data_IF_501902431041
#
_entry.id   IF_501902431041
#
_cell.length_a   1.000
_cell.length_b   1.000
_cell.length_c   1.000
_cell.angle_alpha   90.00
_cell.angle_beta   90.00
_cell.angle_gamma   90.00
#
_symmetry.space_group_name_H-M   'P 1'
#
loop_
_entity.id
_entity.type
_entity.pdbx_description
1 polymer ?
#
# COMPACT_ATOMS: atom_id res chain seq x y z
N UNK A 1 20.00 -9.38 -24.13
CA UNK A 1 18.28 -9.47 -23.95
C UNK A 1 18.42 -9.41 -22.43
N UNK A 2 17.51 -8.54 -21.91
CA UNK A 2 16.82 -9.04 -20.72
C UNK A 2 15.79 -9.87 -20.61
N UNK A 3 16.50 -10.65 -19.74
CA UNK A 3 15.49 -12.38 -19.45
C UNK A 3 13.93 -11.61 -19.34
N UNK A 4 13.44 -13.03 -19.74
CA UNK A 4 12.08 -12.49 -19.97
C UNK A 4 11.75 -12.84 -18.25
N UNK A 5 10.60 -11.95 -17.80
CA UNK A 5 9.51 -11.88 -16.52
C UNK A 5 8.80 -12.78 -16.16
N UNK A 6 9.03 -14.27 -16.05
CA UNK A 6 7.78 -14.81 -15.57
C UNK A 6 7.31 -15.00 -14.66
N UNK A 7 6.47 -14.39 -14.23
CA UNK A 7 5.37 -14.12 -13.05
C UNK A 7 4.21 -15.09 -12.88
N UNK A 8 4.40 -15.31 -11.56
CA UNK A 8 3.40 -15.97 -11.00
C UNK A 8 2.39 -15.43 -9.98
N UNK A 9 0.66 -15.13 -9.61
CA UNK A 9 -0.20 -15.03 -9.06
C UNK A 9 -0.35 -15.74 -7.99
N UNK A 10 -0.30 -15.78 -6.61
CA UNK A 10 -0.54 -16.52 -5.48
C UNK A 10 -2.26 -15.23 -5.32
N UNK A 11 -3.62 -16.18 -5.75
CA UNK A 11 -4.72 -15.38 -5.26
C UNK A 11 -5.49 -14.94 -7.20
N UNK A 12 -6.54 -14.98 -7.35
CA UNK A 12 -7.28 -14.80 -7.94
C UNK A 12 -8.45 -14.20 -7.34
N UNK A 13 -8.61 -13.41 -6.91
CA UNK A 13 -9.82 -12.30 -6.57
C UNK A 13 -9.85 -11.25 -7.18
N UNK A 14 -10.51 -10.02 -6.53
CA UNK A 14 -10.92 -8.73 -7.58
C UNK A 14 -9.58 -7.77 -7.61
N UNK A 15 -8.73 -8.26 -6.10
CA UNK A 15 -7.57 -7.41 -6.53
C UNK A 15 -6.45 -7.63 -7.28
N UNK A 16 -6.62 -8.96 -7.36
CA UNK A 16 -5.82 -9.93 -8.62
C UNK A 16 -6.06 -9.38 -9.87
N UNK A 17 -7.03 -8.74 -10.25
CA UNK A 17 -7.82 -8.34 -11.61
C UNK A 17 -6.53 -7.17 -11.78
N UNK A 18 -6.89 -6.09 -11.23
CA UNK A 18 -6.21 -5.23 -10.44
C UNK A 18 -4.67 -5.19 -10.90
N UNK A 19 -3.79 -6.05 -10.25
CA UNK A 19 -2.56 -5.91 -10.70
C UNK A 19 -2.64 -6.82 -11.90
N UNK A 20 -3.03 -7.94 -12.44
CA UNK A 20 -3.09 -8.18 -13.92
C UNK A 20 -3.35 -7.28 -15.04
N UNK A 21 -4.34 -6.09 -14.79
CA UNK A 21 -4.26 -4.90 -15.72
C UNK A 21 -2.92 -3.80 -15.88
N UNK A 22 -2.33 -4.11 -14.02
CA UNK A 22 -1.33 -2.78 -14.31
C UNK A 22 -0.27 -3.69 -14.98
N UNK A 23 -0.22 -4.71 -14.75
CA UNK A 23 1.14 -5.69 -15.93
C UNK A 23 1.01 -5.21 -17.31
N UNK A 24 -0.33 -5.61 -17.47
CA UNK A 24 -0.94 -5.23 -19.08
C UNK A 24 -0.29 -3.69 -19.61
N UNK A 25 -1.31 -3.13 -18.73
CA UNK A 25 -0.67 -1.45 -19.11
C UNK A 25 0.94 -0.92 -19.51
N UNK A 26 1.76 -1.59 -18.98
CA UNK A 26 3.60 -1.03 -18.58
C UNK A 26 3.29 -0.83 -20.07
N UNK A 27 3.51 -1.16 -21.19
CA UNK A 27 4.30 -1.22 -21.84
C UNK A 27 3.26 -0.01 -23.29
N UNK A 28 2.37 0.40 -22.36
CA UNK A 28 1.57 1.19 -22.78
C UNK A 28 2.54 2.62 -22.33
N UNK A 29 2.87 2.71 -21.07
CA UNK A 29 3.16 4.28 -20.04
C UNK A 29 5.00 4.14 -20.19
N UNK A 30 5.66 2.89 -20.38
CA UNK A 30 7.37 3.05 -20.24
C UNK A 30 7.71 2.40 -21.95
N UNK A 31 8.46 3.25 -22.23
CA UNK A 31 9.27 2.26 -23.99
C UNK A 31 10.03 1.32 -23.58
N UNK A 32 10.72 1.44 -22.47
CA UNK A 32 11.69 0.12 -21.86
C UNK A 32 11.42 -1.16 -20.72
N UNK A 33 9.58 -1.50 -21.15
CA UNK A 33 9.33 -2.68 -19.83
C UNK A 33 9.91 -4.08 -20.17
N UNK A 34 10.34 -4.81 -19.32
CA UNK A 34 10.63 -6.30 -20.06
C UNK A 34 9.38 -7.11 -20.37
N UNK A 35 9.86 -8.11 -21.19
CA UNK A 35 8.80 -8.87 -21.27
C UNK A 35 8.34 -9.48 -20.77
N UNK A 36 7.01 -9.38 -20.44
CA UNK A 36 6.28 -10.21 -18.69
C UNK A 36 5.48 -11.36 -19.52
N UNK A 37 5.59 -12.69 -18.88
CA UNK A 37 5.12 -13.62 -19.22
C UNK A 37 4.28 -14.02 -18.06
N UNK A 38 2.89 -14.18 -18.49
CA UNK A 38 1.86 -14.23 -17.21
C UNK A 38 1.87 -16.06 -17.48
N UNK A 39 2.54 -16.53 -16.59
CA UNK A 39 3.06 -18.08 -16.71
C UNK A 39 2.09 -18.49 -15.32
N UNK A 40 1.52 -18.19 -14.55
CA UNK A 40 0.63 -19.30 -13.99
C UNK A 40 0.20 -18.37 -12.60
N UNK A 41 -1.25 -18.60 -12.42
CA UNK A 41 -2.20 -18.38 -11.48
C UNK A 41 -2.36 -19.36 -10.67
N UNK A 42 -2.56 -19.39 -9.05
CA UNK A 42 -2.53 -19.94 -8.44
C UNK A 42 -3.40 -19.73 -7.54
N UNK A 43 -4.80 -20.64 -7.26
CA UNK A 43 -5.63 -20.18 -6.44
C UNK A 43 -6.65 -21.33 -5.56
N UNK A 44 -7.07 -21.30 -4.79
CA UNK A 44 -8.01 -22.79 -4.36
C UNK A 44 -9.28 -23.29 -4.77
N UNK A 45 -10.04 -22.11 -5.31
CA UNK A 45 -10.63 -22.78 -5.77
C UNK A 45 -10.40 -22.92 -7.54
N UNK A 46 -11.13 -23.97 -8.30
CA UNK A 46 -10.51 -24.42 -9.61
C UNK A 46 -11.66 -23.74 -10.83
N UNK A 47 -12.73 -23.44 -10.30
CA UNK A 47 -13.34 -22.46 -11.35
C UNK A 47 -13.61 -21.24 -11.30
N UNK A 48 -12.84 -20.62 -10.25
CA UNK A 48 -12.52 -18.92 -10.17
C UNK A 48 -10.70 -19.09 -11.07
N UNK A 49 -9.99 -20.10 -10.37
CA UNK A 49 -7.99 -19.75 -11.01
C UNK A 49 -8.08 -20.26 -12.45
N UNK A 50 -9.38 -20.62 -12.95
CA UNK A 50 -9.22 -21.29 -14.26
C UNK A 50 -9.97 -19.40 -14.96
N UNK A 51 -11.04 -19.67 -14.57
CA UNK A 51 -11.50 -18.04 -15.16
C UNK A 51 -10.58 -17.07 -15.24
N UNK A 52 -9.77 -17.00 -14.23
CA UNK A 52 -9.27 -15.64 -13.93
C UNK A 52 -8.33 -16.44 -14.80
N UNK A 53 -7.27 -17.66 -15.30
CA UNK A 53 -6.30 -17.21 -16.20
C UNK A 53 -6.90 -17.37 -17.27
N UNK A 54 -7.88 -17.91 -18.04
CA UNK A 54 -8.35 -17.42 -19.39
C UNK A 54 -8.22 -16.41 -19.35
N UNK A 55 -9.32 -15.66 -18.89
CA UNK A 55 -9.47 -13.70 -18.62
C UNK A 55 -8.41 -13.32 -18.79
N UNK A 56 -7.31 -13.45 -18.41
CA UNK A 56 -6.07 -12.56 -18.09
C UNK A 56 -4.62 -12.98 -18.68
N UNK A 57 -5.12 -14.24 -19.43
CA UNK A 57 -3.83 -14.72 -19.68
C UNK A 57 -2.86 -15.69 -19.29
N UNK A 58 -2.71 -15.91 -18.11
CA UNK A 58 -2.00 -17.18 -17.76
C UNK A 58 -2.21 -18.09 -18.46
N UNK A 59 -1.12 -18.47 -18.62
CA UNK A 59 -0.64 -20.54 -19.17
C UNK A 59 -1.54 -21.11 -18.30
N UNK A 60 -1.59 -21.48 -17.09
CA UNK A 60 -1.45 -22.42 -16.13
C UNK A 60 -2.24 -21.64 -14.82
N UNK A 61 -2.98 -22.56 -14.10
CA UNK A 61 -3.91 -22.21 -13.26
C UNK A 61 -4.02 -23.68 -12.61
N UNK A 62 -3.25 -23.40 -11.06
CA UNK A 62 -2.90 -24.47 -10.24
C UNK A 62 -3.53 -23.66 -9.11
N UNK A 63 -3.38 -25.42 -7.99
CA UNK A 63 -3.90 -24.97 -6.98
C UNK A 63 -2.32 -24.83 -5.97
N UNK A 64 -2.33 -23.62 -5.10
CA UNK A 64 -2.10 -22.91 -4.10
C UNK A 64 -0.41 -23.50 -3.85
N UNK A 65 -0.82 -24.77 -3.22
CA UNK A 65 0.47 -25.79 -2.92
C UNK A 65 1.21 -26.10 -3.98
N UNK A 66 0.91 -26.15 -4.90
CA UNK A 66 1.75 -26.24 -6.03
C UNK A 66 2.84 -25.24 -6.92
N UNK A 67 2.64 -24.38 -6.33
CA UNK A 67 3.07 -23.11 -6.87
C UNK A 67 5.14 -23.27 -6.22
N UNK A 68 5.19 -23.77 -5.10
CA UNK A 68 5.96 -23.90 -4.77
C UNK A 68 7.52 -24.84 -5.13
N UNK A 69 6.56 -25.76 -6.05
CA UNK A 69 7.59 -26.74 -6.73
C UNK A 69 7.96 -25.97 -7.96
N UNK A 70 7.77 -24.62 -8.51
CA UNK A 70 8.12 -23.91 -9.54
C UNK A 70 9.09 -23.41 -9.49
N UNK A 71 10.24 -23.99 -10.69
CA UNK A 71 11.39 -23.46 -10.98
C UNK A 71 11.49 -22.31 -12.24
N UNK A 72 10.51 -22.27 -12.97
CA UNK A 72 10.36 -21.32 -13.84
C UNK A 72 9.53 -19.71 -13.58
N UNK A 73 9.56 -19.78 -12.30
CA UNK A 73 9.16 -18.71 -12.05
C UNK A 73 10.45 -17.58 -11.47
N UNK A 74 10.20 -16.58 -11.83
CA UNK A 74 10.93 -15.70 -11.21
C UNK A 74 10.67 -14.29 -9.94
N UNK A 75 9.32 -14.61 -10.92
CA UNK A 75 8.70 -12.84 -9.88
C UNK A 75 6.99 -13.60 -9.59
N UNK A 76 6.75 -13.03 -8.31
CA UNK A 76 5.68 -14.03 -7.57
C UNK A 76 5.05 -12.62 -6.71
N UNK A 77 3.58 -12.89 -6.96
CA UNK A 77 2.60 -12.11 -6.67
C UNK A 77 2.15 -12.63 -5.69
N UNK A 78 1.84 -12.14 -4.30
CA UNK A 78 0.68 -12.48 -3.09
C UNK A 78 -0.01 -11.56 -2.82
N UNK A 79 -1.11 -12.11 -2.93
CA UNK A 79 -2.41 -11.38 -3.24
C UNK A 79 -3.68 -12.12 -2.69
N UNK A 80 -3.24 -12.94 -1.96
CA UNK A 80 -4.43 -13.46 -1.44
C UNK A 80 -5.21 -12.99 -0.14
N UNK A 81 -6.09 -13.75 0.62
CA UNK A 81 -6.36 -13.22 2.09
C UNK A 81 -4.91 -12.75 3.24
N UNK A 82 -4.97 -11.80 3.83
CA UNK A 82 -4.60 -11.05 4.67
C UNK A 82 -3.31 -12.03 5.47
N UNK A 83 -4.25 -13.06 6.03
CA UNK A 83 -3.92 -13.79 7.20
C UNK A 83 -2.60 -15.19 6.13
N UNK A 84 -2.71 -14.96 4.50
CA UNK A 84 -2.09 -15.87 4.28
C UNK A 84 -0.70 -15.02 3.33
N UNK A 85 -0.32 -14.03 3.44
CA UNK A 85 0.64 -12.84 3.30
C UNK A 85 1.99 -13.39 3.84
N UNK A 86 2.05 -13.36 5.14
CA UNK A 86 3.34 -13.99 5.59
C UNK A 86 3.48 -14.99 5.09
N UNK A 87 2.82 -16.34 5.54
CA UNK A 87 3.09 -17.54 5.53
C UNK A 87 3.33 -18.11 4.17
N UNK A 88 3.21 -17.41 3.44
CA UNK A 88 3.29 -17.42 1.61
C UNK A 88 4.53 -16.63 1.37
N UNK A 89 5.03 -15.18 1.96
CA UNK A 89 6.51 -14.51 1.84
C UNK A 89 7.38 -15.59 2.60
N UNK A 90 7.29 -15.86 3.17
CA UNK A 90 8.41 -16.78 3.96
C UNK A 90 8.69 -18.16 3.12
N UNK A 91 7.40 -18.54 2.69
CA UNK A 91 7.70 -19.90 1.77
C UNK A 91 8.15 -19.49 0.30
N UNK A 92 7.96 -17.99 -0.39
CA UNK A 92 8.15 -17.47 -1.46
C UNK A 92 9.82 -17.37 -1.52
N UNK A 93 10.70 -16.62 -0.07
CA UNK A 93 11.82 -16.41 -0.03
C UNK A 93 12.60 -17.17 -0.27
N UNK A 94 12.50 -18.63 0.46
CA UNK A 94 13.35 -20.07 0.13
C UNK A 94 12.97 -20.38 -1.29
N UNK A 95 12.32 -19.85 -2.22
CA UNK A 95 12.48 -20.65 -3.27
C UNK A 95 13.61 -20.19 -4.62
N UNK A 96 14.58 -20.83 -4.96
CA UNK A 96 15.80 -20.23 -5.62
C UNK A 96 15.39 -19.30 -7.03
N UNK A 97 14.74 -19.90 -7.28
CA UNK A 97 14.67 -18.91 -8.86
C UNK A 97 14.00 -17.73 -8.48
N UNK A 98 13.41 -17.44 -7.70
CA UNK A 98 12.75 -16.03 -7.04
C UNK A 98 14.13 -14.67 -7.05
N UNK A 99 13.40 -13.99 -7.76
CA UNK A 99 14.03 -12.78 -7.70
C UNK A 99 13.56 -11.42 -6.80
N UNK A 100 12.12 -11.40 -6.98
CA UNK A 100 11.59 -10.44 -7.26
C UNK A 100 9.88 -11.09 -6.38
N UNK A 101 9.48 -10.59 -5.54
CA UNK A 101 8.37 -11.01 -4.66
C UNK A 101 7.53 -9.41 -4.50
N UNK A 102 6.41 -9.26 -4.68
CA UNK A 102 5.26 -8.53 -4.58
C UNK A 102 4.33 -9.04 -3.33
N UNK A 103 4.22 -8.29 -2.44
CA UNK A 103 3.03 -9.13 -1.16
C UNK A 103 2.18 -7.84 -1.26
N UNK A 104 0.94 -7.90 -1.21
CA UNK A 104 -0.15 -7.34 -0.89
C UNK A 104 -0.09 -6.71 0.47
N UNK A 105 -0.48 -5.42 0.78
CA UNK A 105 -0.51 -5.20 2.59
C UNK A 105 -2.32 -5.84 3.17
N UNK A 106 -2.25 -5.59 4.57
CA UNK A 106 -1.24 -6.00 5.32
C UNK A 106 -0.51 -7.18 4.86
N UNK A 107 1.15 -6.78 5.66
CA UNK A 107 2.17 -7.71 5.18
C UNK A 107 1.85 -8.89 6.55
N UNK A 108 1.42 -8.63 7.82
CA UNK A 108 1.23 -9.43 9.11
C UNK A 108 -0.38 -9.04 9.70
N UNK A 109 -0.35 -10.32 10.00
CA UNK A 109 -2.02 -10.46 10.86
C UNK A 109 -1.96 -10.60 12.42
N UNK A 110 -0.73 -10.55 12.66
CA UNK A 110 -0.22 -11.38 14.46
C UNK A 110 0.78 -10.44 14.98
N UNK A 111 1.47 -9.67 15.60
CA UNK A 111 2.58 -10.05 16.65
C UNK A 111 3.83 -10.89 16.20
N UNK A 112 3.17 -12.00 16.05
CA UNK A 112 3.85 -13.39 15.90
C UNK A 112 4.65 -13.31 14.80
N UNK A 113 3.70 -12.82 13.38
CA UNK A 113 4.18 -12.94 11.92
C UNK A 113 4.87 -11.62 11.90
N UNK A 114 4.64 -10.30 12.42
CA UNK A 114 5.55 -9.49 12.84
C UNK A 114 6.74 -9.78 12.83
N UNK A 115 7.34 -10.37 14.35
CA UNK A 115 8.10 -10.60 14.52
C UNK A 115 9.10 -12.18 13.71
N UNK A 116 8.31 -12.45 13.04
CA UNK A 116 9.28 -13.54 11.61
C UNK A 116 9.20 -12.62 10.88
N UNK A 117 8.75 -11.74 10.24
CA UNK A 117 9.22 -10.57 9.36
C UNK A 117 10.39 -9.94 9.51
N UNK A 118 9.94 -9.38 10.66
CA UNK A 118 11.33 -8.81 11.27
C UNK A 118 12.61 -9.56 11.64
N UNK A 119 12.75 -10.83 11.31
CA UNK A 119 14.15 -12.07 11.57
C UNK A 119 14.00 -12.21 9.81
N UNK A 120 13.25 -12.25 8.83
CA UNK A 120 13.47 -11.97 7.71
C UNK A 120 14.45 -10.94 7.04
N UNK A 121 13.83 -9.77 7.33
CA UNK A 121 14.70 -8.85 6.97
C UNK A 121 15.79 -8.81 7.31
N UNK A 122 16.51 -9.15 8.29
CA UNK A 122 17.67 -9.82 8.80
C UNK A 122 18.53 -10.69 7.79
N UNK A 123 17.80 -10.97 7.51
CA UNK A 123 18.57 -12.44 6.88
C UNK A 123 19.08 -12.20 5.59
N UNK A 124 20.12 -12.58 4.90
CA UNK A 124 20.67 -12.79 3.37
C UNK A 124 19.77 -13.73 2.54
N UNK A 125 18.55 -12.95 2.92
CA UNK A 125 17.52 -13.84 1.33
C UNK A 125 17.92 -13.57 0.16
N UNK A 126 18.40 -12.02 -0.19
CA UNK A 126 19.06 -11.91 -2.10
C UNK A 126 17.79 -11.85 -2.78
N UNK A 127 16.18 -11.50 -1.81
CA UNK A 127 15.21 -11.10 -2.89
C UNK A 127 14.66 -10.00 -2.80
N UNK A 128 14.49 -9.12 -3.71
CA UNK A 128 13.45 -8.25 -3.50
C UNK A 128 11.98 -8.04 -3.34
N UNK A 129 11.76 -7.59 -1.69
CA UNK A 129 10.34 -7.72 -1.67
C UNK A 129 10.00 -6.09 -1.86
N UNK A 130 8.61 -6.04 -2.39
CA UNK A 130 7.94 -5.34 -2.61
C UNK A 130 6.77 -5.22 -1.67
N UNK A 131 5.76 -4.08 -0.93
CA UNK A 131 4.72 -4.34 -0.29
C UNK A 131 3.67 -3.15 -1.37
N UNK A 132 2.52 -3.50 -1.15
CA UNK A 132 1.62 -2.93 -1.80
C UNK A 132 1.09 -1.68 -1.59
N UNK A 133 1.84 -0.41 -1.00
CA UNK A 133 1.27 1.08 -1.03
C UNK A 133 1.76 1.80 -2.14
N UNK A 134 0.83 1.66 -3.22
CA UNK A 134 0.52 1.97 -4.18
C UNK A 134 0.30 3.47 -3.97
N UNK A 135 -0.77 3.82 -3.34
CA UNK A 135 -0.60 5.17 -3.13
C UNK A 135 0.70 6.31 -3.11
N UNK A 136 1.93 6.05 -2.72
CA UNK A 136 3.47 6.91 -3.17
C UNK A 136 3.65 6.66 -4.10
N UNK A 137 2.77 6.22 -5.27
CA UNK A 137 3.39 6.31 -6.47
C UNK A 137 2.32 7.47 -7.31
N UNK A 138 1.43 7.66 -6.63
CA UNK A 138 0.77 8.97 -7.47
C UNK A 138 1.82 10.07 -7.50
N UNK A 139 1.47 10.86 -8.67
CA UNK A 139 2.72 11.55 -9.29
C UNK A 139 2.85 12.95 -8.35
N UNK A 140 1.55 13.45 -7.65
CA UNK A 140 1.68 14.40 -6.33
C UNK A 140 1.97 14.36 -5.39
N UNK A 141 1.88 12.79 -4.93
CA UNK A 141 2.93 12.37 -3.76
C UNK A 141 4.38 12.17 -4.09
N UNK A 142 4.41 11.62 -4.96
CA UNK A 142 5.84 11.35 -5.29
C UNK A 142 6.90 13.00 -5.00
N UNK A 143 6.03 13.98 -5.87
CA UNK A 143 6.93 15.10 -5.97
C UNK A 143 6.64 15.82 -4.56
N UNK A 144 5.61 15.55 -3.77
CA UNK A 144 5.49 16.10 -2.28
C UNK A 144 6.65 15.25 -1.47
N UNK A 145 6.68 14.17 -1.65
CA UNK A 145 7.71 13.63 -0.75
C UNK A 145 8.83 13.70 -0.83
N UNK A 146 9.64 14.13 -2.71
CA UNK A 146 11.14 14.89 -3.03
C UNK A 146 10.67 16.24 -2.74
N UNK A 147 9.90 16.99 -2.43
CA UNK A 147 9.82 18.13 -2.27
C UNK A 147 10.21 18.62 -0.35
N UNK A 148 9.30 17.53 0.12
CA UNK A 148 9.25 17.37 1.86
C UNK A 148 10.92 17.09 2.54
N UNK A 149 11.27 16.16 1.33
CA UNK A 149 13.08 15.63 1.80
C UNK A 149 14.05 17.01 1.28
N UNK A 150 13.33 18.03 0.57
CA UNK A 150 14.17 19.30 0.02
C UNK A 150 14.71 19.77 1.57
N UNK A 151 14.16 20.21 2.94
CA UNK A 151 14.86 20.39 4.01
C UNK A 151 13.65 21.68 4.29
N UNK A 152 12.97 22.06 2.77
CA UNK A 152 12.40 23.62 2.67
C UNK A 152 11.52 23.66 3.88
N UNK A 153 10.42 23.04 4.15
CA UNK A 153 9.92 22.61 5.38
C UNK A 153 10.28 22.80 7.29
N UNK A 154 11.61 22.67 6.99
CA UNK A 154 11.71 22.97 8.52
C UNK A 154 11.59 21.64 9.36
N UNK A 155 11.78 21.55 10.65
CA UNK A 155 11.54 20.38 11.25
C UNK A 155 9.95 20.33 11.32
N UNK A 156 9.56 18.86 11.50
CA UNK A 156 8.05 18.76 11.58
C UNK A 156 7.67 18.96 13.20
N UNK A 157 6.69 20.16 12.85
CA UNK A 157 5.54 20.27 14.37
C UNK A 157 4.31 19.53 15.27
N UNK A 158 3.84 19.38 13.59
CA UNK A 158 2.49 18.61 13.70
C UNK A 158 2.39 18.02 12.42
N UNK A 159 1.15 16.88 12.34
CA UNK A 159 0.84 16.25 11.18
C UNK A 159 -0.32 16.08 11.32
N UNK A 160 -1.39 15.40 10.57
CA UNK A 160 -2.21 14.74 10.02
C UNK A 160 -2.59 14.14 8.96
N UNK A 161 -3.11 12.67 9.57
CA UNK A 161 -2.86 11.77 8.07
C UNK A 161 -4.85 11.20 8.23
N UNK A 162 -5.44 10.92 7.25
CA UNK A 162 -6.82 10.50 7.13
C UNK A 162 -6.74 9.66 6.34
N UNK A 163 -7.42 8.39 6.33
CA UNK A 163 -8.35 7.67 5.27
C UNK A 163 -9.92 7.11 5.38
N UNK A 164 -10.63 8.12 4.83
CA UNK A 164 -12.26 7.83 5.16
C UNK A 164 -12.90 7.17 3.93
N UNK A 165 -13.80 6.63 4.12
CA UNK A 165 -14.91 5.70 3.42
C UNK A 165 -16.14 6.04 3.93
N UNK A 166 -17.12 5.61 3.22
CA UNK A 166 -18.64 5.66 3.65
C UNK A 166 -19.38 4.26 3.66
N UNK A 167 -18.72 3.25 2.55
CA UNK A 167 -19.40 2.27 2.28
C UNK A 167 -19.83 0.91 3.07
N UNK A 168 -19.40 1.52 4.50
CA UNK A 168 -19.68 0.10 5.50
C UNK A 168 -20.98 1.11 6.59
N UNK A 169 -21.49 2.20 6.09
CA UNK A 169 -22.46 2.71 6.24
C UNK A 169 -24.15 2.20 5.90
N UNK A 170 -23.71 1.17 4.58
CA UNK A 170 -24.71 0.83 4.25
C UNK A 170 -24.86 -1.25 4.38
N UNK A 171 -26.09 -1.26 4.87
CA UNK A 171 -26.13 -2.99 5.55
C UNK A 171 -25.69 -3.51 4.61
N UNK A 172 -26.16 -3.70 3.23
CA UNK A 172 -26.11 -4.54 2.24
C UNK A 172 -24.53 -4.89 1.86
N UNK A 173 -23.91 -4.08 1.92
CA UNK A 173 -22.65 -3.56 1.75
C UNK A 173 -21.86 -4.43 2.98
N UNK A 174 -22.42 -4.34 4.43
CA UNK A 174 -21.59 -4.94 5.48
C UNK A 174 -21.86 -6.35 5.08
N UNK A 175 -23.03 -6.67 4.95
CA UNK A 175 -23.21 -8.40 4.87
C UNK A 175 -22.40 -8.97 3.57
N UNK A 176 -22.13 -7.95 2.31
CA UNK A 176 -21.34 -9.07 1.59
C UNK A 176 -19.46 -9.01 1.69
N UNK A 177 -19.30 -8.35 2.46
CA UNK A 177 -17.95 -8.08 3.35
C UNK A 177 -17.84 -8.37 4.60
N UNK A 178 -18.64 -9.59 5.56
CA UNK A 178 -18.91 -9.69 6.54
C UNK A 178 -17.18 -10.61 7.37
N UNK A 179 -16.76 -11.25 6.05
CA UNK A 179 -15.41 -11.56 5.66
C UNK A 179 -14.43 -10.69 6.58
N UNK A 180 -14.26 -9.41 6.29
CA UNK A 180 -13.46 -8.27 7.25
C UNK A 180 -13.90 -7.97 8.17
N UNK A 181 -14.69 -8.14 8.95
CA UNK A 181 -14.95 -7.62 10.29
C UNK A 181 -14.46 -8.81 11.52
N UNK A 182 -13.32 -8.59 11.66
CA UNK A 182 -11.95 -9.39 12.52
C UNK A 182 -11.42 -7.49 13.10
N UNK A 183 -10.85 -8.24 14.70
CA UNK A 183 -10.18 -7.32 15.49
C UNK A 183 -8.72 -6.59 14.62
N UNK A 184 -8.45 -5.78 14.85
CA UNK A 184 -6.96 -5.43 14.70
C UNK A 184 -6.14 -6.08 15.16
N UNK A 185 -4.72 -6.58 14.87
CA UNK A 185 -4.37 -6.30 13.53
C UNK A 185 -4.82 -7.12 12.30
N UNK A 186 -5.81 -7.99 12.63
CA UNK A 186 -5.88 -9.17 10.93
C UNK A 186 -7.11 -8.12 10.19
N UNK A 187 -7.87 -7.11 10.50
CA UNK A 187 -8.70 -6.72 9.74
C UNK A 187 -9.01 -5.28 10.56
N UNK A 188 -9.80 -4.84 9.70
CA UNK A 188 -10.49 -3.28 10.46
C UNK A 188 -10.09 -1.81 9.54
N UNK A 189 -11.03 -0.80 9.74
CA UNK A 189 -10.65 0.76 9.38
C UNK A 189 -9.28 0.58 9.15
N UNK A 190 -8.01 0.63 10.60
CA UNK A 190 -7.30 1.18 10.71
C UNK A 190 -6.75 0.07 9.60
N UNK A 191 -6.41 -1.18 9.64
CA UNK A 191 -5.58 -1.86 8.83
C UNK A 191 -6.02 -1.83 7.30
N UNK A 192 -7.03 -1.73 6.83
CA UNK A 192 -7.45 -1.73 5.39
C UNK A 192 -7.41 -0.29 4.78
N UNK A 193 -7.78 0.48 5.34
CA UNK A 193 -7.48 1.87 5.00
C UNK A 193 -6.29 2.76 5.73
N UNK A 194 -6.45 2.65 7.01
CA UNK A 194 -5.23 3.53 8.10
C UNK A 194 -3.66 2.60 7.66
N UNK A 195 -3.57 1.49 7.27
CA UNK A 195 -2.17 1.23 6.76
C UNK A 195 -1.81 2.29 5.57
N UNK A 196 -2.18 2.60 4.58
CA UNK A 196 -1.92 3.31 3.66
C UNK A 196 -1.05 4.97 4.13
N UNK A 197 -2.28 5.88 5.09
CA UNK A 197 -2.28 7.15 5.46
C UNK A 197 -0.86 6.72 6.83
N UNK A 198 -0.56 5.57 7.43
CA UNK A 198 0.40 5.09 8.19
C UNK A 198 2.19 5.53 7.24
N UNK A 199 1.41 4.69 6.16
CA UNK A 199 2.78 4.22 5.44
C UNK A 199 3.10 5.72 4.91
N UNK A 200 2.08 6.82 4.33
CA UNK A 200 2.64 8.15 4.14
C UNK A 200 3.28 8.59 5.07
N UNK A 201 3.00 8.63 6.11
CA UNK A 201 3.65 8.89 7.75
C UNK A 201 4.94 8.70 7.58
N UNK A 202 4.86 7.13 7.67
CA UNK A 202 6.70 6.50 7.78
C UNK A 202 7.20 7.16 6.64
N UNK A 203 6.85 7.14 5.74
CA UNK A 203 7.29 7.85 4.01
C UNK A 203 8.06 9.07 4.56
N UNK A 204 7.05 10.42 4.77
CA UNK A 204 7.30 11.23 5.05
C UNK A 204 7.84 11.48 6.23
N UNK A 205 7.64 11.11 7.32
CA UNK A 205 8.41 11.64 8.86
C UNK A 205 9.47 10.75 9.26
N UNK A 206 9.79 9.19 8.56
CA UNK A 206 10.31 8.11 8.93
C UNK A 206 10.20 7.10 9.76
N UNK A 207 10.97 6.24 10.56
CA UNK A 207 10.59 4.99 10.94
C UNK A 207 10.50 5.41 12.99
N UNK A 208 10.62 6.36 13.33
CA UNK A 208 10.62 6.69 14.47
C UNK A 208 9.37 7.19 15.27
N UNK A 209 8.01 7.20 14.50
CA UNK A 209 6.85 7.25 14.51
C UNK A 209 6.34 6.04 15.85
N UNK A 210 5.92 6.77 17.13
CA UNK A 210 5.02 6.25 18.25
C UNK A 210 3.62 6.08 18.33
N UNK A 211 2.76 5.09 18.81
CA UNK A 211 1.44 5.33 18.94
C UNK A 211 1.17 5.62 20.74
N UNK A 212 0.74 6.98 20.78
CA UNK A 212 0.46 7.51 22.20
C UNK A 212 -1.10 7.26 22.98
N UNK A 213 -1.91 7.06 22.10
CA UNK A 213 -3.10 6.61 22.71
C UNK A 213 -3.80 5.99 21.33
N UNK A 214 -5.08 5.21 20.91
CA UNK A 214 -6.06 4.95 20.46
C UNK A 214 -7.72 5.24 20.85
N UNK A 215 -8.38 5.42 20.45
CA UNK A 215 -9.74 5.35 20.35
C UNK A 215 -10.67 4.91 18.81
N UNK A 216 -11.43 3.69 19.20
CA UNK A 216 -12.40 3.31 18.21
C UNK A 216 -13.87 3.66 18.41
N UNK A 217 -14.78 3.79 17.17
CA UNK A 217 -16.27 3.98 17.67
C UNK A 217 -16.63 3.59 16.28
N UNK A 218 -18.09 3.52 15.90
CA UNK A 218 -18.94 3.18 15.02
C UNK A 218 -19.79 1.73 14.81
N UNK A 219 -20.07 1.15 15.99
CA UNK A 219 -20.41 -0.03 16.28
C UNK A 219 -22.11 0.19 15.50
N UNK A 220 -22.30 -1.20 14.60
CA UNK A 220 -23.70 -1.43 14.24
C UNK A 220 -24.10 -2.64 15.12
N UNK A 221 -25.72 -2.87 14.81
CA UNK A 221 -25.81 -4.02 15.71
C UNK A 221 -26.19 -5.25 14.91
N UNK A 222 -25.29 -5.18 13.61
CA UNK A 222 -25.08 -6.21 12.75
C UNK A 222 -23.88 -6.63 12.48
N UNK A 223 -22.59 -6.08 13.26
CA UNK A 223 -21.22 -5.79 13.26
C UNK A 223 -20.54 -6.72 14.48
N UNK A 224 -19.47 -7.37 14.98
CA UNK A 224 -19.16 -7.48 15.72
C UNK A 224 -18.79 -6.74 16.68
N UNK A 225 -18.52 -6.33 18.10
CA UNK A 225 -18.41 -5.48 18.90
C UNK A 225 -16.87 -4.80 19.08
N UNK A 226 -15.78 -5.87 18.52
CA UNK A 226 -14.76 -5.68 18.22
C UNK A 226 -13.84 -5.35 17.58
N UNK A 227 -14.55 -4.88 16.30
CA UNK A 227 -14.71 -4.94 14.45
C UNK A 227 -14.53 -3.14 14.88
N UNK A 228 -12.98 -2.90 14.47
CA UNK A 228 -12.59 -1.15 14.12
C UNK A 228 -13.41 -0.99 12.95
N UNK A 229 -14.45 0.42 12.63
CA UNK A 229 -15.42 0.74 11.72
C UNK A 229 -14.28 2.40 11.38
N UNK A 230 -14.22 2.42 12.68
CA UNK A 230 -13.66 4.09 12.55
C UNK A 230 -12.42 4.18 14.16
N UNK A 231 -11.18 4.76 14.09
CA UNK A 231 -10.71 4.61 14.94
C UNK A 231 -9.52 5.88 14.64
N UNK A 232 -9.62 7.02 16.06
CA UNK A 232 -8.62 8.04 15.48
C UNK A 232 -7.13 7.40 16.87
N UNK A 233 -6.17 7.86 16.18
CA UNK A 233 -4.82 7.52 16.82
C UNK A 233 -4.22 8.91 16.94
N UNK A 234 -3.50 8.82 17.98
CA UNK A 234 -2.51 10.03 17.94
C UNK A 234 -1.11 9.33 18.44
N UNK A 235 0.00 10.01 17.78
CA UNK A 235 1.25 9.85 16.70
C UNK A 235 1.88 10.50 17.34
N UNK A 236 3.07 10.22 18.13
CA UNK A 236 4.55 10.90 18.26
C UNK A 236 5.97 10.93 17.37
N UNK A 237 6.33 11.50 16.65
CA UNK A 237 7.51 11.62 15.72
C UNK A 237 8.87 11.63 17.18
N UNK A 238 9.33 10.35 17.69
CA UNK A 238 10.02 10.56 19.02
C UNK A 238 11.46 11.04 18.85
N UNK A 239 11.83 11.96 17.09
CA UNK A 239 12.84 12.47 16.87
C UNK A 239 13.08 13.41 17.19
N UNK A 240 11.87 14.45 16.30
CA UNK A 240 11.09 15.52 16.39
C UNK A 240 10.49 16.29 17.22
N UNK A 241 10.11 15.11 18.33
CA UNK A 241 8.98 15.51 19.06
C UNK A 241 7.35 16.01 18.61
N UNK A 242 7.70 15.58 16.99
CA UNK A 242 6.21 16.29 16.64
C UNK A 242 4.97 15.33 16.85
N UNK A 243 3.62 15.84 17.21
CA UNK A 243 2.35 15.06 17.64
C UNK A 243 1.65 15.10 16.21
N UNK A 244 0.68 14.49 16.05
CA UNK A 244 -0.45 14.59 15.41
C UNK A 244 -1.12 13.63 15.37
N UNK A 245 -2.26 13.10 14.42
CA UNK A 245 -3.19 12.39 14.34
C UNK A 245 -3.08 11.31 13.44
N UNK A 246 -3.90 10.41 13.37
CA UNK A 246 -4.56 9.59 12.37
C UNK A 246 -5.82 9.16 12.37
N UNK A 247 -6.77 9.03 11.62
CA UNK A 247 -7.88 8.98 11.10
C UNK A 247 -8.18 8.04 10.53
N UNK A 248 -8.98 7.02 10.79
CA UNK A 248 -9.01 5.59 9.75
C UNK A 248 -10.33 5.35 9.66
N UNK A 249 -11.44 5.74 8.52
CA UNK A 249 -12.93 5.28 8.52
C UNK A 249 -13.53 4.80 7.86
N UNK A 250 -14.29 3.41 7.91
CA UNK A 250 -15.00 2.94 7.08
C UNK A 250 -16.65 3.72 6.94
N UNK A 251 -16.80 4.38 7.48
CA UNK A 251 -18.06 5.14 7.65
C UNK A 251 -17.99 6.36 8.04
N UNK A 252 -17.51 7.06 8.02
CA UNK A 252 -17.54 8.50 7.15
C UNK A 252 -18.51 9.22 6.22
N UNK A 253 -19.61 9.69 6.68
CA UNK A 253 -20.31 9.74 5.90
C UNK A 253 -19.72 11.14 4.56
N UNK A 254 -20.25 11.11 3.54
CA UNK A 254 -19.60 11.99 2.48
C UNK A 254 -18.29 11.44 1.86
N UNK A 255 -18.00 10.95 2.41
CA UNK A 255 -16.84 10.54 1.91
C UNK A 255 -16.84 9.53 0.62
N UNK A 256 -15.97 8.98 -0.51
CA UNK A 256 -15.88 7.84 -1.05
C UNK A 256 -14.42 7.02 -0.70
N UNK A 257 -13.39 7.96 -0.47
CA UNK A 257 -12.18 7.48 -0.98
C UNK A 257 -11.11 8.80 -0.75
N UNK A 258 -11.21 9.15 0.38
CA UNK A 258 -10.54 10.35 0.80
C UNK A 258 -9.37 10.22 1.95
N UNK A 259 -7.88 10.03 0.83
CA UNK A 259 -6.96 10.18 1.56
C UNK A 259 -6.00 11.44 2.06
N UNK A 260 -5.97 11.89 2.78
CA UNK A 260 -5.22 12.85 3.54
C UNK A 260 -3.95 13.06 3.63
N UNK A 261 -2.90 13.66 3.83
CA UNK A 261 -1.85 13.74 4.36
C UNK A 261 -1.23 15.84 4.61
N UNK A 262 -1.21 15.84 6.01
CA UNK A 262 -0.85 17.17 6.16
C UNK A 262 0.49 17.32 6.88
N UNK A 263 1.26 18.20 6.87
CA UNK A 263 2.84 17.99 7.62
C UNK A 263 3.10 19.91 7.93
N UNK A 264 2.95 20.16 9.32
CA UNK A 264 3.48 21.50 9.13
C UNK A 264 4.98 21.33 9.90
N UNK A 265 5.61 22.10 9.17
CA UNK A 265 7.19 22.61 9.64
C UNK A 265 7.20 23.73 10.61
N UNK A 266 8.57 24.09 11.14
CA UNK A 266 9.01 25.11 11.48
C UNK A 266 9.38 26.32 10.52
N UNK A 267 9.40 25.72 9.27
CA UNK A 267 9.38 26.70 8.02
C UNK A 267 8.24 27.24 6.89
N UNK A 268 7.32 25.71 7.37
CA UNK A 268 6.45 25.72 6.20
C UNK A 268 5.70 24.58 6.35
N UNK A 269 4.29 23.93 5.30
CA UNK A 269 3.58 23.38 5.37
C UNK A 269 3.48 23.12 4.39
N UNK A 270 2.68 21.70 4.20
CA UNK A 270 2.69 20.38 3.10
C UNK A 270 1.14 19.88 3.53
N UNK A 271 0.26 19.77 2.25
CA UNK A 271 -0.96 19.24 2.48
C UNK A 271 -1.27 18.85 0.94
N UNK A 272 -1.41 17.14 1.21
CA UNK A 272 -2.15 16.58 0.02
C UNK A 272 -3.03 16.06 0.34
N UNK A 273 -4.40 16.03 -0.27
CA UNK A 273 -5.97 15.28 -0.32
C UNK A 273 -6.12 14.67 -2.10
N UNK A 274 -6.51 13.07 -1.73
CA UNK A 274 -7.26 12.65 -3.15
C UNK A 274 -8.74 13.37 -3.23
N UNK A 275 -9.16 13.90 -2.87
CA UNK A 275 -9.88 15.29 -2.97
C UNK A 275 -9.18 16.37 -4.23
N UNK A 276 -8.27 16.37 -4.48
CA UNK A 276 -7.63 17.12 -5.81
C UNK A 276 -6.01 15.97 -6.45
N UNK A 277 -6.38 15.12 -6.51
CA UNK A 277 -5.41 13.75 -6.75
C UNK A 277 -3.86 14.24 -7.20
N UNK A 278 -4.25 15.33 -8.23
CA UNK A 278 -3.22 15.12 -9.17
C UNK A 278 -2.26 16.47 -8.77
N UNK A 279 -2.68 17.05 -7.77
CA UNK A 279 -1.79 18.29 -6.64
C UNK A 279 -1.67 17.81 -5.59
N UNK A 280 -0.04 18.65 -5.06
CA UNK A 280 -0.25 19.04 -3.44
C UNK A 280 -0.06 20.64 -3.61
N UNK A 281 -0.35 21.18 -2.08
CA UNK A 281 -0.49 22.24 -1.81
C UNK A 281 0.84 22.90 -0.37
N UNK A 282 1.95 23.37 -0.86
CA UNK A 282 2.69 23.97 0.40
C UNK A 282 2.69 25.48 0.56
N UNK A 283 2.52 25.99 1.84
CA UNK A 283 2.84 27.08 3.02
C UNK A 283 4.14 27.79 2.92
N UNK A 284 4.51 28.59 2.16
CA UNK A 284 5.61 29.12 2.67
C UNK A 284 5.21 30.87 3.28
N UNK A 285 6.43 31.24 4.37
CA UNK A 285 5.94 32.29 4.95
C UNK A 285 6.13 33.55 4.41
N UNK A 286 6.59 33.71 3.52
CA UNK A 286 7.28 34.82 2.34
C UNK A 286 6.09 34.88 1.01
N UNK A 287 5.53 33.85 0.73
CA UNK A 287 4.72 33.43 -0.29
C UNK A 287 3.44 32.99 -0.44
N UNK A 288 2.72 32.70 1.05
CA UNK A 288 1.73 32.12 1.06
C UNK A 288 1.42 30.71 0.77
N UNK A 289 0.38 30.31 0.70
CA UNK A 289 -0.28 28.98 -0.36
C UNK A 289 0.28 29.17 -1.57
N UNK A 290 1.01 27.86 -1.75
CA UNK A 290 0.91 27.66 -3.17
C UNK A 290 0.43 26.28 -3.57
N UNK A 291 -0.48 25.88 -5.19
CA UNK A 291 -0.41 24.74 -5.58
C UNK A 291 0.33 24.55 -6.22
N UNK A 292 1.17 23.10 -6.15
CA UNK A 292 1.56 22.20 -6.88
C UNK A 292 1.10 20.85 -8.31
N UNK A 293 0.84 21.53 -9.25
CA UNK A 293 -0.21 20.77 -9.92
C UNK A 293 1.53 19.60 -11.28
N UNK A 294 0.56 18.55 -10.64
CA UNK A 294 1.40 17.51 -11.13
C UNK A 294 1.14 16.44 -12.06
N UNK A 295 -0.60 16.58 -12.37
CA UNK A 295 -0.92 15.45 -13.08
C UNK A 295 -0.40 14.19 -13.25
N UNK A 296 -0.52 13.91 -14.50
CA UNK A 296 0.41 12.49 -14.95
C UNK A 296 1.70 12.58 -14.98
N UNK A 297 2.78 13.63 -14.26
CA UNK A 297 4.19 13.75 -14.72
C UNK A 297 4.63 12.46 -13.64
N UNK A 298 5.42 11.97 -14.57
CA UNK A 298 5.81 10.35 -14.65
C UNK A 298 7.50 10.57 -15.14
N UNK A 299 7.83 11.89 -15.54
CA UNK A 299 8.93 12.31 -16.28
C UNK A 299 10.30 11.55 -15.11
N UNK A 300 11.48 11.22 -15.75
CA UNK A 300 11.53 11.06 -17.19
C UNK A 300 10.80 9.35 -17.70
N UNK A 301 10.84 8.66 -16.75
CA UNK A 301 10.33 7.37 -17.09
C UNK A 301 8.71 7.35 -18.12
N UNK A 302 8.42 8.12 -18.16
CA UNK A 302 6.57 7.72 -18.92
C UNK A 302 6.66 9.40 -19.17
N UNK A 303 6.08 9.93 -20.55
CA UNK A 303 4.97 11.27 -20.76
C UNK A 303 4.06 10.43 -21.47
N UNK A 304 3.41 9.21 -21.27
CA UNK A 304 2.01 9.03 -21.44
C UNK A 304 1.24 9.01 -20.29
N UNK A 305 -0.22 9.46 -20.68
CA UNK A 305 -0.17 10.25 -21.38
C UNK A 305 0.02 11.62 -20.94
N UNK A 306 -0.24 12.72 -21.84
CA UNK A 306 0.05 13.90 -22.11
C UNK A 306 -0.06 14.30 -20.25
N UNK A 307 1.22 15.35 -19.72
CA UNK A 307 1.13 16.19 -18.24
C UNK A 307 -0.03 16.57 -17.64
N UNK A 308 -0.56 17.04 -18.57
CA UNK A 308 -2.49 17.52 -18.88
C UNK A 308 -3.78 17.01 -18.48
N UNK A 309 -3.08 15.76 -18.53
CA UNK A 309 -4.47 14.78 -18.72
C UNK A 309 -4.71 14.04 -17.06
N UNK A 310 -5.60 14.31 -16.57
CA UNK A 310 -5.65 13.82 -14.86
C UNK A 310 -5.43 12.18 -14.73
N UNK A 311 -4.55 12.01 -13.66
CA UNK A 311 -4.17 10.56 -13.39
C UNK A 311 -5.29 9.68 -12.29
N UNK A 312 -5.89 8.71 -12.39
CA UNK A 312 -6.47 7.78 -11.71
C UNK A 312 -5.61 7.18 -10.87
N UNK A 313 -6.20 6.67 -9.78
CA UNK A 313 -5.66 5.62 -8.84
C UNK A 313 -4.94 4.56 -9.88
N UNK A 314 -5.35 3.82 -10.50
CA UNK A 314 -4.41 2.75 -11.42
C UNK A 314 -3.20 3.31 -11.67
N UNK A 315 -3.02 4.11 -12.24
CA UNK A 315 -2.04 4.94 -12.72
C UNK A 315 -0.51 4.96 -11.82
N UNK A 316 -1.10 4.95 -10.62
CA UNK A 316 -0.32 4.90 -9.47
C UNK A 316 0.16 3.69 -9.26
N UNK A 317 -0.94 2.25 -9.48
CA UNK A 317 -0.16 1.23 -9.02
C UNK A 317 0.45 0.61 -10.72
N UNK A 318 0.06 0.88 -12.20
CA UNK A 318 1.25 0.43 -13.22
C UNK A 318 2.56 1.15 -12.88
N UNK A 319 2.57 2.71 -11.98
CA UNK A 319 3.99 3.22 -11.79
C UNK A 319 4.78 2.09 -10.85
N UNK A 320 3.83 1.82 -9.90
CA UNK A 320 4.00 0.61 -8.51
C UNK A 320 4.58 -1.05 -9.19
N UNK A 321 4.17 -1.08 -10.23
CA UNK A 321 4.57 -2.20 -10.99
C UNK A 321 6.16 -1.91 -11.71
N UNK A 322 6.04 -0.75 -12.53
CA UNK A 322 6.88 -0.91 -13.23
C UNK A 322 8.29 -0.81 -12.19
N UNK A 323 8.45 0.15 -11.07
CA UNK A 323 9.43 0.27 -10.35
C UNK A 323 9.79 -1.08 -9.79
N UNK A 324 8.97 -2.09 -9.25
CA UNK A 324 8.97 -3.52 -9.02
C UNK A 324 9.51 -4.24 -10.14
N UNK A 325 9.31 -3.91 -11.65
CA UNK A 325 9.93 -5.01 -12.60
C UNK A 325 11.39 -4.16 -13.16
N UNK A 326 11.89 -3.55 -11.87
CA UNK A 326 13.64 -2.95 -11.93
C UNK A 326 13.12 -1.56 -13.11
N UNK A 327 12.22 -0.36 -13.27
CA UNK A 327 12.00 0.49 -14.01
C UNK A 327 12.82 1.68 -13.18
N UNK A 328 13.45 2.20 -13.93
CA UNK A 328 13.98 3.55 -12.33
C UNK A 328 13.24 4.57 -11.85
N UNK A 329 13.79 4.27 -10.74
CA UNK A 329 12.93 4.85 -9.59
C UNK A 329 12.78 6.48 -9.37
N UNK A 330 13.88 7.51 -9.97
CA UNK A 330 13.84 8.70 -10.16
C UNK A 330 13.87 9.45 -9.08
N UNK A 331 12.39 9.82 -8.33
CA UNK A 331 12.08 10.65 -7.21
C UNK A 331 11.26 9.48 -6.33
N UNK A 332 11.07 8.37 -7.52
CA UNK A 332 9.88 7.53 -5.87
C UNK A 332 10.69 7.00 -4.99
N UNK A 333 9.65 6.73 -4.45
CA UNK A 333 10.20 5.81 -3.21
C UNK A 333 9.35 4.43 -3.38
N UNK A 334 10.05 3.26 -2.64
CA UNK A 334 9.68 2.16 -3.00
C UNK A 334 10.00 1.58 -1.69
N UNK A 335 8.51 1.49 -1.33
CA UNK A 335 8.05 0.74 -0.23
C UNK A 335 8.45 -0.88 -0.18
N UNK A 336 9.77 -1.06 0.53
CA UNK A 336 10.29 -2.63 0.51
C UNK A 336 9.54 -3.11 1.90
N UNK A 337 10.21 -3.94 1.91
CA UNK A 337 9.95 -5.02 3.51
C UNK A 337 9.96 -4.00 4.70
N UNK A 338 11.07 -3.17 4.76
CA UNK A 338 11.61 -2.62 6.01
C UNK A 338 10.08 -1.52 6.14
N UNK A 339 10.19 -0.75 5.12
CA UNK A 339 8.67 -0.20 4.90
C UNK A 339 7.65 -1.02 4.99
N UNK A 340 7.16 -1.73 4.76
CA UNK A 340 5.98 -2.59 5.32
C UNK A 340 6.21 -3.28 7.19
N UNK A 341 7.36 -3.61 7.77
CA UNK A 341 7.50 -3.80 8.80
C UNK A 341 7.27 -2.71 9.69
N UNK A 342 7.93 -1.39 9.47
CA UNK A 342 7.33 0.24 10.28
C UNK A 342 5.66 0.06 10.05
N UNK A 343 5.03 0.38 9.04
CA UNK A 343 3.73 0.60 8.98
C UNK A 343 3.20 -0.69 10.07
N UNK A 344 3.24 -1.90 10.11
CA UNK A 344 2.84 -2.99 10.77
C UNK A 344 2.99 -2.69 12.15
N UNK A 345 4.36 -2.95 12.91
CA UNK A 345 4.61 -1.93 14.04
C UNK A 345 3.71 -0.93 14.51
N UNK A 346 3.36 -0.30 13.58
CA UNK A 346 2.36 0.94 14.52
C UNK A 346 0.79 0.72 13.88
N UNK A 347 0.46 -0.05 13.13
CA UNK A 347 -0.47 -1.33 13.32
C UNK A 347 -0.60 -1.71 14.79
N UNK A 348 0.33 -2.80 14.85
CA UNK A 348 0.40 -3.48 16.42
C UNK A 348 0.33 -2.82 17.71
N UNK A 349 1.15 -1.43 17.68
CA UNK A 349 0.63 -0.45 18.53
C UNK A 349 -0.69 -0.64 18.72
N UNK A 350 -1.12 0.15 17.76
CA UNK A 350 -2.65 0.59 17.27
C UNK A 350 -3.32 -0.40 18.07
N UNK A 351 -3.58 -2.00 17.88
CA UNK A 351 -4.07 -2.84 18.31
C UNK A 351 -3.37 -3.09 19.91
N UNK A 352 -2.39 -3.00 20.63
CA UNK A 352 -1.83 -3.13 21.49
C UNK A 352 -3.18 -1.97 22.85
N UNK A 353 -2.89 -0.95 22.49
CA UNK A 353 -3.40 0.36 23.14
C UNK A 353 -5.02 0.10 23.11
N UNK A 354 -5.78 -0.64 22.03
CA UNK A 354 -7.14 -0.57 22.13
C UNK A 354 -7.38 -2.07 22.82
N UNK A 355 -6.81 -2.73 22.94
CA UNK A 355 -7.15 -3.96 24.32
C UNK A 355 -6.33 -4.01 25.14
N UNK A 356 -5.42 -3.21 25.77
CA UNK A 356 -5.04 -2.59 27.14
C UNK A 356 -6.44 -2.22 27.96
N UNK A 357 -7.72 -1.88 27.61
CA UNK A 357 -8.71 -1.54 28.36
C UNK A 357 -9.98 -2.62 28.24
#
# INVERSE_FOLDING_TARGET
MNASIQVGFLGAGGFAQTHAYALDALKYYYANTPQIEKTVVASPTPSSREAFAHRFGFREAIPPEAIWNRTDLNTLFILGPNHTHTPQLLQAVEMPSLERIYVEKPIAVSAQELSDLQLLAKSAHGKFIMVGFEFLQKSALRAALAHWRSGDFGEPIHFRAEYLHSSYLNPGYRQQHADRFAPIPQNGAVVDLGSHALSLLVAFLGDHLLVRTAATSGHFNDTPKDTDLCTTVMIEDATSGAVGTLVASRVSQGTGDLLMLEIRGTQGALVFTTAQPDNYTTFHPELGWQVHDCMSDYSPASKFPSAYVPSGWLRALVHNHYLFLGGEPGISFMPDLQHGIQVQRLIQQIADHLHSD
#
